data_IF_389598033563
#
_entry.id   IF_389598033563
#
_cell.length_a   1.000
_cell.length_b   1.000
_cell.length_c   1.000
_cell.angle_alpha   90.00
_cell.angle_beta   90.00
_cell.angle_gamma   90.00
#
_symmetry.space_group_name_H-M   'P 1'
#
loop_
_entity.id
_entity.type
_entity.pdbx_description
1 polymer ?
#
# COMPACT_ATOMS: atom_id res chain seq x y z
N UNK A 1 -10.05 -11.29 -58.87
CA UNK A 1 -10.55 -11.93 -57.68
C UNK A 1 -9.14 -11.46 -56.50
N UNK A 2 -7.94 -10.92 -56.77
CA UNK A 2 -7.22 -10.26 -55.50
C UNK A 2 -7.57 -9.29 -55.33
N UNK A 3 -7.79 -7.90 -55.93
CA UNK A 3 -8.55 -7.36 -54.78
C UNK A 3 -9.71 -7.41 -54.01
N UNK A 4 -10.41 -8.15 -54.63
CA UNK A 4 -11.57 -8.13 -53.12
C UNK A 4 -11.20 -8.97 -52.19
N UNK A 5 -10.23 -9.83 -52.01
CA UNK A 5 -9.38 -10.31 -51.04
C UNK A 5 -8.69 -9.41 -49.98
N UNK A 6 -7.98 -8.42 -50.78
CA UNK A 6 -7.31 -7.32 -50.09
C UNK A 6 -7.87 -6.73 -49.01
N UNK A 7 -9.02 -6.00 -49.39
CA UNK A 7 -9.89 -5.62 -48.87
C UNK A 7 -10.90 -6.22 -47.71
N UNK A 8 -11.19 -7.23 -47.76
CA UNK A 8 -11.74 -8.64 -46.98
C UNK A 8 -10.23 -8.74 -45.71
N UNK A 9 -9.05 -8.74 -46.07
CA UNK A 9 -8.15 -8.52 -45.21
C UNK A 9 -8.37 -7.95 -44.59
N UNK A 10 -8.04 -6.40 -45.39
CA UNK A 10 -7.67 -5.41 -44.23
C UNK A 10 -8.92 -4.88 -43.30
N UNK A 11 -10.62 -5.85 -43.80
CA UNK A 11 -11.50 -5.02 -43.61
C UNK A 11 -11.58 -6.43 -41.96
N UNK A 12 -11.09 -7.12 -41.78
CA UNK A 12 -10.87 -8.18 -40.79
C UNK A 12 -9.48 -7.67 -39.73
N UNK A 13 -8.19 -7.28 -40.09
CA UNK A 13 -7.46 -6.49 -39.39
C UNK A 13 -8.23 -5.66 -39.14
N UNK A 14 -8.59 -4.20 -39.63
CA UNK A 14 -9.54 -3.17 -38.66
C UNK A 14 -10.02 -3.66 -37.83
N UNK A 15 -10.95 -4.52 -37.58
CA UNK A 15 -12.17 -4.85 -36.84
C UNK A 15 -11.21 -5.54 -35.81
N UNK A 16 -10.07 -6.36 -35.82
CA UNK A 16 -9.55 -7.00 -34.85
C UNK A 16 -8.83 -5.95 -33.47
N UNK A 17 -8.16 -4.72 -34.39
CA UNK A 17 -8.07 -3.92 -33.67
C UNK A 17 -8.72 -3.17 -33.08
N UNK A 18 -9.86 -2.57 -33.29
CA UNK A 18 -11.11 -2.10 -33.23
C UNK A 18 -11.84 -2.64 -31.69
N UNK A 19 -11.62 -3.95 -31.52
CA UNK A 19 -12.24 -5.08 -30.43
C UNK A 19 -11.07 -5.14 -29.33
N UNK A 20 -9.82 -4.87 -29.50
CA UNK A 20 -8.81 -4.46 -28.80
C UNK A 20 -8.62 -3.23 -27.88
N UNK A 21 -9.47 -2.65 -28.69
CA UNK A 21 -9.38 -0.33 -28.03
C UNK A 21 -10.53 -0.69 -26.94
N UNK A 22 -11.70 -1.58 -26.68
CA UNK A 22 -12.64 -1.04 -26.07
C UNK A 22 -12.66 -2.09 -25.02
N UNK A 23 -11.79 -1.91 -23.91
CA UNK A 23 -12.12 -2.51 -22.52
C UNK A 23 -12.87 -1.31 -21.59
N UNK A 24 -14.57 -1.75 -21.75
CA UNK A 24 -15.10 -0.77 -20.80
C UNK A 24 -15.28 0.30 -20.89
N UNK A 25 -14.68 1.40 -21.17
CA UNK A 25 -14.70 2.98 -21.83
C UNK A 25 -13.57 3.21 -20.27
N UNK A 26 -12.55 2.81 -20.31
CA UNK A 26 -11.84 2.53 -19.63
C UNK A 26 -10.67 3.17 -20.65
N UNK A 27 -9.66 4.77 -20.82
CA UNK A 27 -8.64 5.06 -20.92
C UNK A 27 -7.77 5.66 -19.94
N UNK A 28 -6.50 5.19 -21.05
CA UNK A 28 -5.31 6.13 -19.75
C UNK A 28 -5.02 7.17 -20.32
N UNK A 29 -5.86 8.20 -18.77
CA UNK A 29 -6.03 9.36 -18.69
C UNK A 29 -4.16 9.74 -18.60
N UNK A 30 -3.17 9.14 -17.82
CA UNK A 30 -1.91 10.19 -17.30
C UNK A 30 -1.30 8.99 -16.24
N UNK A 31 -0.02 9.34 -16.12
CA UNK A 31 0.77 8.51 -15.15
C UNK A 31 0.34 9.59 -13.96
N UNK A 32 -0.27 9.34 -12.99
CA UNK A 32 -0.29 9.77 -12.05
C UNK A 32 1.02 10.57 -10.47
N UNK A 33 1.84 9.40 -10.69
CA UNK A 33 2.88 9.29 -9.79
C UNK A 33 3.55 8.58 -10.49
N UNK A 34 4.78 9.11 -10.88
CA UNK A 34 6.47 8.23 -11.27
C UNK A 34 7.46 8.94 -10.52
N UNK A 35 7.62 7.67 -9.28
CA UNK A 35 8.40 7.29 -8.44
C UNK A 35 10.05 7.56 -8.59
N UNK A 36 10.09 7.62 -10.02
CA UNK A 36 11.58 7.78 -10.77
C UNK A 36 12.28 8.78 -10.84
N UNK A 37 11.09 10.22 -11.12
CA UNK A 37 11.24 11.51 -11.71
C UNK A 37 10.84 12.11 -10.26
N UNK A 38 10.00 11.72 -9.48
CA UNK A 38 9.58 12.85 -8.39
C UNK A 38 10.47 12.81 -7.41
N UNK A 39 11.05 11.37 -6.65
CA UNK A 39 12.25 10.94 -5.23
C UNK A 39 13.09 12.12 -5.60
N UNK A 40 13.14 13.27 -4.99
CA UNK A 40 13.80 13.91 -4.91
C UNK A 40 15.16 13.19 -3.87
N UNK A 41 16.40 12.82 -4.21
CA UNK A 41 17.24 12.14 -3.10
C UNK A 41 17.47 10.78 -3.91
N UNK A 42 16.97 10.41 -4.52
CA UNK A 42 17.41 8.96 -5.81
C UNK A 42 18.63 9.50 -6.00
N UNK A 43 19.68 8.68 -5.58
CA UNK A 43 21.13 8.40 -6.56
C UNK A 43 20.94 7.98 -7.61
N UNK A 44 20.96 8.73 -9.21
CA UNK A 44 20.82 7.89 -10.41
C UNK A 44 21.83 6.60 -10.34
N UNK A 45 21.62 5.40 -10.68
CA UNK A 45 22.38 4.18 -10.17
C UNK A 45 21.83 3.31 -9.18
N UNK A 46 21.57 4.14 -8.32
CA UNK A 46 20.99 3.13 -7.01
C UNK A 46 19.43 2.42 -7.56
N UNK A 47 18.94 2.59 -8.43
CA UNK A 47 17.99 1.69 -8.69
C UNK A 47 17.75 0.63 -9.82
N UNK A 48 17.78 -0.27 -8.48
CA UNK A 48 17.44 -1.56 -8.54
C UNK A 48 16.28 -1.89 -9.13
N UNK A 49 15.66 -3.11 -9.64
CA UNK A 49 14.57 -3.65 -10.04
C UNK A 49 13.62 -3.44 -9.35
N UNK A 50 13.56 -3.15 -7.92
CA UNK A 50 12.68 -3.13 -6.50
C UNK A 50 12.57 -2.19 -5.74
N UNK A 51 13.21 -0.88 -6.43
CA UNK A 51 12.99 0.40 -6.07
C UNK A 51 11.96 0.99 -6.37
N UNK A 52 11.57 1.89 -5.53
CA UNK A 52 10.66 2.78 -5.77
C UNK A 52 9.36 2.22 -6.05
N UNK A 53 9.07 0.73 -5.41
CA UNK A 53 7.97 -0.03 -5.36
C UNK A 53 7.04 0.61 -4.92
N UNK A 54 5.59 0.77 -5.08
CA UNK A 54 4.24 1.63 -4.63
C UNK A 54 3.88 0.46 -4.11
N UNK A 55 3.50 -0.19 -2.97
CA UNK A 55 2.68 -1.13 -2.30
C UNK A 55 1.21 -1.20 -1.85
N UNK A 56 0.25 -0.22 -2.47
CA UNK A 56 -0.66 0.26 -1.99
C UNK A 56 -1.27 1.71 -1.99
N UNK A 57 -2.26 1.85 -2.40
CA UNK A 57 -2.71 3.15 -2.86
C UNK A 57 -4.18 3.19 -1.87
N UNK A 58 -5.00 4.47 -1.63
CA UNK A 58 -5.68 4.93 -0.89
C UNK A 58 -6.41 6.18 -0.96
N UNK A 59 -7.28 6.58 -1.03
CA UNK A 59 -8.10 7.93 -1.34
C UNK A 59 -8.55 8.69 -0.07
N UNK A 60 -8.20 9.39 0.48
CA UNK A 60 -8.59 9.50 1.95
C UNK A 60 -9.76 10.78 1.69
N UNK A 61 -10.75 10.55 3.26
CA UNK A 61 -11.42 11.89 2.95
C UNK A 61 -11.71 12.95 2.29
N UNK A 62 -10.55 13.57 2.17
CA UNK A 62 -10.18 15.09 1.72
C UNK A 62 -10.23 15.03 0.26
N UNK A 63 -10.01 13.42 -0.37
CA UNK A 63 -9.77 13.60 -1.79
C UNK A 63 -7.86 13.50 -1.62
N UNK A 64 -7.01 13.50 -1.00
CA UNK A 64 -5.85 13.23 -1.18
C UNK A 64 -5.38 11.63 -1.48
N UNK A 65 -4.44 11.22 -2.42
CA UNK A 65 -4.02 9.95 -2.82
C UNK A 65 -2.80 10.03 -1.77
N UNK A 66 -3.12 8.66 -1.13
CA UNK A 66 -2.13 8.52 0.05
C UNK A 66 -1.35 6.71 -1.10
N UNK A 67 -0.06 6.74 -0.91
CA UNK A 67 0.80 5.62 -1.58
C UNK A 67 2.12 5.72 -0.67
N UNK A 68 1.68 4.29 -0.35
CA UNK A 68 3.02 3.59 0.30
C UNK A 68 3.90 3.10 -0.32
N UNK A 69 5.46 2.98 0.00
CA UNK A 69 6.41 2.72 -0.33
C UNK A 69 7.24 1.26 -0.06
N UNK A 70 7.26 0.09 -1.10
CA UNK A 70 7.57 -1.09 -0.39
C UNK A 70 9.23 -0.93 -0.25
N UNK A 71 9.64 -0.38 -1.08
CA UNK A 71 11.03 -0.91 -1.44
C UNK A 71 11.23 0.43 -2.49
N UNK A 72 12.71 1.40 -1.98
CA UNK A 72 13.03 2.48 -2.63
C UNK A 72 13.56 3.09 -1.51
N UNK A 73 14.89 3.75 -2.06
CA UNK A 73 15.70 4.29 -1.43
C UNK A 73 15.31 5.65 -1.41
N UNK A 74 14.44 6.27 -0.97
CA UNK A 74 14.45 8.01 -0.44
C UNK A 74 15.13 8.20 -0.31
N UNK A 75 15.39 8.94 1.31
CA UNK A 75 16.34 9.33 1.82
C UNK A 75 17.21 8.49 2.45
N UNK A 76 18.54 8.61 3.04
CA UNK A 76 19.39 7.40 3.31
C UNK A 76 20.20 8.56 4.47
N UNK A 77 20.55 7.41 5.75
CA UNK A 77 21.18 8.36 7.09
C UNK A 77 21.92 7.28 7.50
N UNK A 78 23.03 7.79 7.98
CA UNK A 78 23.84 6.89 8.73
C UNK A 78 24.04 7.81 9.55
N UNK A 79 23.48 6.47 10.64
CA UNK A 79 23.69 6.67 12.30
C UNK A 79 24.72 6.30 12.71
N UNK A 80 24.72 6.90 14.17
CA UNK A 80 25.83 7.31 15.53
C UNK A 80 26.55 6.04 15.38
N UNK A 81 25.82 4.58 15.26
CA UNK A 81 26.06 3.34 14.98
C UNK A 81 27.09 2.59 13.32
N UNK A 82 27.01 3.96 12.63
CA UNK A 82 27.35 3.37 11.16
C UNK A 82 26.87 2.36 10.48
N UNK A 83 25.31 2.03 11.01
CA UNK A 83 24.58 1.53 10.18
C UNK A 83 23.88 2.51 9.09
N UNK A 84 23.24 2.20 8.16
CA UNK A 84 22.72 2.99 7.20
C UNK A 84 21.64 2.40 7.29
N UNK A 85 20.41 3.51 7.61
CA UNK A 85 19.00 3.13 7.06
C UNK A 85 18.06 4.06 5.82
N UNK A 86 17.52 3.54 5.80
CA UNK A 86 16.53 3.89 4.31
C UNK A 86 15.10 4.34 4.67
N UNK A 87 15.05 5.78 4.28
CA UNK A 87 13.58 5.65 4.74
C UNK A 87 12.51 5.20 3.87
N UNK A 88 11.61 4.95 4.21
CA UNK A 88 10.30 4.56 3.72
C UNK A 88 9.29 5.04 3.72
N UNK A 89 9.21 6.29 2.96
CA UNK A 89 7.99 7.06 3.50
C UNK A 89 6.95 7.34 2.86
N UNK A 90 5.72 7.31 3.50
CA UNK A 90 4.53 7.56 2.85
C UNK A 90 4.34 8.89 1.68
N UNK A 91 3.81 8.73 0.90
CA UNK A 91 3.54 9.85 -0.09
C UNK A 91 2.10 10.40 -0.07
N UNK A 92 1.96 11.83 -0.16
CA UNK A 92 0.56 12.29 -0.24
C UNK A 92 0.45 13.42 -1.26
N UNK A 93 -0.51 13.16 -2.39
CA UNK A 93 -0.63 14.06 -3.20
C UNK A 93 -2.04 14.48 -3.55
N UNK A 94 -1.84 15.51 -4.01
CA UNK A 94 -3.17 16.40 -4.62
C UNK A 94 -3.69 15.77 -6.06
N UNK A 95 -4.98 15.29 -5.79
CA UNK A 95 -5.39 14.77 -7.15
C UNK A 95 -5.50 15.28 -8.01
N UNK A 96 -5.93 16.88 -8.13
CA UNK A 96 -5.77 18.06 -9.23
C UNK A 96 -4.79 18.41 -9.17
N UNK A 97 -3.84 19.37 -8.90
CA UNK A 97 -2.24 19.35 -8.89
C UNK A 97 -1.50 18.53 -8.86
N UNK A 98 -1.34 17.11 -8.81
CA UNK A 98 -0.44 16.08 -8.75
C UNK A 98 0.81 16.66 -8.03
N UNK A 99 0.48 17.77 -7.14
CA UNK A 99 1.41 17.97 -6.08
C UNK A 99 1.69 17.18 -4.81
N UNK A 100 3.13 17.52 -4.41
CA UNK A 100 2.73 16.79 -2.82
C UNK A 100 1.99 17.77 -1.93
N UNK A 101 1.45 17.61 -1.06
CA UNK A 101 0.49 18.33 0.26
C UNK A 101 2.03 18.27 1.44
N UNK A 102 1.78 19.42 2.10
CA UNK A 102 2.89 20.34 2.84
C UNK A 102 3.24 18.99 3.70
N UNK A 103 2.67 18.21 3.98
CA UNK A 103 3.84 17.06 5.36
C UNK A 103 3.73 15.75 4.57
N UNK A 104 3.47 15.79 3.12
CA UNK A 104 4.69 14.54 2.09
C UNK A 104 5.71 15.04 1.85
N UNK A 105 6.81 14.14 1.61
CA UNK A 105 6.52 12.63 1.97
C UNK A 105 6.67 12.28 3.57
N UNK A 106 5.54 11.64 4.26
CA UNK A 106 5.67 11.38 5.74
C UNK A 106 6.80 10.51 6.11
N UNK A 107 7.98 10.87 6.46
CA UNK A 107 9.41 9.95 7.03
C UNK A 107 9.43 9.72 8.31
N UNK A 108 8.85 10.58 9.64
CA UNK A 108 8.60 10.33 10.76
C UNK A 108 6.84 10.51 11.24
N UNK A 109 6.64 9.89 11.75
CA UNK A 109 5.31 10.26 12.23
C UNK A 109 5.52 10.29 13.73
N UNK A 110 4.55 11.39 14.43
CA UNK A 110 4.63 12.23 15.32
C UNK A 110 3.61 11.76 16.31
N UNK A 111 3.23 11.29 17.41
CA UNK A 111 2.17 11.00 18.25
C UNK A 111 1.77 11.92 19.32
N UNK A 112 0.25 11.41 19.77
CA UNK A 112 -0.36 12.84 20.70
C UNK A 112 0.75 12.35 22.00
N UNK A 113 0.90 11.79 22.66
CA UNK A 113 2.09 11.86 23.94
C UNK A 113 3.60 12.28 23.29
N UNK A 114 3.57 12.86 22.28
CA UNK A 114 4.84 13.61 22.14
C UNK A 114 5.91 12.39 21.52
N UNK A 115 5.88 11.24 21.58
CA UNK A 115 6.77 9.99 20.72
C UNK A 115 6.92 10.22 19.19
N UNK A 116 7.79 9.75 18.99
CA UNK A 116 7.77 9.64 17.30
C UNK A 116 8.53 8.75 17.08
N UNK A 117 8.17 7.91 15.53
CA UNK A 117 8.58 6.79 15.07
C UNK A 117 8.99 7.25 13.55
N UNK A 118 9.88 6.59 13.07
CA UNK A 118 10.77 7.13 11.62
C UNK A 118 10.38 5.89 10.88
N UNK A 119 9.73 6.01 9.45
CA UNK A 119 9.53 4.94 8.70
C UNK A 119 10.61 4.59 7.94
N UNK A 120 11.64 4.07 8.62
CA UNK A 120 12.75 3.21 7.90
C UNK A 120 12.84 1.78 7.94
N UNK A 121 13.94 1.54 7.09
CA UNK A 121 14.30 -0.34 7.35
C UNK A 121 15.81 -0.03 6.54
N UNK A 122 16.57 -1.04 7.29
CA UNK A 122 17.86 -1.38 6.94
C UNK A 122 18.28 -1.59 5.66
N UNK A 123 17.23 -1.74 4.76
CA UNK A 123 17.68 -2.30 3.40
C UNK A 123 16.59 -1.31 2.46
N UNK A 124 17.60 -1.58 1.58
CA UNK A 124 16.95 -0.45 0.12
C UNK A 124 15.84 -0.96 -0.78
N UNK A 125 16.01 -2.07 -0.51
CA UNK A 125 14.54 -3.15 -1.49
C UNK A 125 13.81 -3.69 -0.87
N UNK A 126 13.57 -3.27 0.56
CA UNK A 126 12.35 -4.16 1.71
C UNK A 126 12.20 -3.36 2.81
N UNK A 127 11.12 -3.86 3.67
CA UNK A 127 10.77 -2.94 5.23
C UNK A 127 10.17 -2.19 4.97
N UNK A 128 9.94 -1.45 3.48
CA UNK A 128 8.58 -0.43 3.71
C UNK A 128 7.63 -1.05 3.76
N UNK A 129 6.36 0.13 3.44
CA UNK A 129 4.83 -0.30 3.58
C UNK A 129 4.25 -1.18 2.95
N UNK A 130 3.66 -2.35 3.56
CA UNK A 130 3.10 -3.29 3.12
C UNK A 130 1.36 -3.31 2.15
N UNK A 131 0.92 -2.39 2.85
CA UNK A 131 -0.63 -2.11 2.39
C UNK A 131 -0.92 -0.70 3.29
N UNK A 132 -2.35 -0.06 2.81
CA UNK A 132 -2.59 0.83 3.10
C UNK A 132 -4.14 1.20 2.95
N UNK A 133 -4.87 1.47 3.76
CA UNK A 133 -6.40 1.44 4.12
C UNK A 133 -6.65 2.48 4.63
N UNK A 134 -8.45 2.82 4.54
CA UNK A 134 -8.99 3.54 5.73
C UNK A 134 -9.59 2.64 6.96
N UNK A 135 -9.59 3.39 8.29
CA UNK A 135 -10.30 3.05 9.00
C UNK A 135 -12.04 3.68 9.09
N UNK A 136 -12.75 3.22 10.05
CA UNK A 136 -14.25 4.06 10.01
C UNK A 136 -14.13 5.44 9.84
N UNK A 137 -13.61 5.64 10.59
CA UNK A 137 -13.65 7.30 10.95
C UNK A 137 -12.64 7.88 10.03
N UNK A 138 -12.25 7.08 8.79
CA UNK A 138 -11.22 7.92 7.50
C UNK A 138 -10.00 8.40 7.91
N UNK A 139 -9.09 7.80 9.10
CA UNK A 139 -7.43 7.79 9.19
C UNK A 139 -7.26 6.53 8.21
N UNK A 140 -6.17 6.86 7.82
CA UNK A 140 -4.49 5.87 6.89
C UNK A 140 -4.92 4.67 8.42
N UNK A 141 -4.65 3.65 7.88
CA UNK A 141 -4.16 2.47 8.18
C UNK A 141 -2.77 2.04 7.68
N UNK A 142 -1.86 2.09 7.87
CA UNK A 142 -0.34 2.07 7.31
C UNK A 142 0.25 1.03 7.72
N UNK A 143 0.60 -0.12 7.28
CA UNK A 143 1.46 -1.41 7.96
C UNK A 143 2.77 -0.98 6.72
N UNK A 144 3.33 -1.06 8.17
CA UNK A 144 5.04 -0.53 7.64
C UNK A 144 5.72 -2.02 8.39
N UNK A 145 6.36 -3.05 7.65
CA UNK A 145 7.04 -4.09 7.87
C UNK A 145 6.18 -5.17 9.37
N UNK A 146 6.57 -4.44 10.50
CA UNK A 146 5.84 -5.40 11.58
C UNK A 146 5.14 -4.48 12.60
N UNK A 147 5.03 -2.90 12.04
CA UNK A 147 4.09 -2.42 12.90
C UNK A 147 2.92 -1.89 11.65
N UNK A 148 1.85 -1.54 12.27
CA UNK A 148 0.66 -0.63 12.30
C UNK A 148 0.64 0.73 12.27
N UNK A 149 0.44 1.36 11.94
CA UNK A 149 0.00 2.85 11.82
C UNK A 149 -0.96 3.47 12.09
N UNK A 150 -2.23 4.31 12.77
CA UNK A 150 -2.68 4.81 12.33
C UNK A 150 -2.60 6.68 12.40
N UNK A 151 -2.83 7.10 11.01
CA UNK A 151 -2.51 8.28 10.72
C UNK A 151 -3.79 9.56 10.20
N UNK A 152 -3.33 10.22 10.62
CA UNK A 152 -4.56 11.24 10.74
C UNK A 152 -4.21 11.79 8.94
N UNK A 153 -5.25 11.82 8.44
CA UNK A 153 -5.17 11.60 6.90
C UNK A 153 -5.33 13.77 6.35
N UNK A 154 -5.65 14.05 7.73
CA UNK A 154 -5.42 15.77 7.50
C UNK A 154 -4.14 16.39 8.02
N UNK A 155 -3.82 16.00 8.46
CA UNK A 155 -2.03 16.45 9.28
C UNK A 155 -1.07 15.73 9.14
N UNK A 156 -0.91 13.94 8.39
CA UNK A 156 0.04 13.16 8.02
C UNK A 156 0.53 13.18 9.68
N UNK A 157 0.18 13.31 11.00
CA UNK A 157 0.50 12.82 12.05
C UNK A 157 0.06 11.27 12.44
N UNK A 158 0.96 10.86 13.44
CA UNK A 158 0.30 9.77 13.94
C UNK A 158 -0.61 9.74 15.23
N UNK A 159 -1.11 8.81 14.62
CA UNK A 159 -2.90 8.94 16.25
C UNK A 159 -2.59 7.66 17.11
N UNK A 160 -2.49 6.23 16.17
CA UNK A 160 -2.01 5.41 17.39
C UNK A 160 -0.99 4.15 16.39
N UNK A 161 -0.23 3.75 17.20
CA UNK A 161 0.41 2.14 16.44
C UNK A 161 0.44 1.08 17.36
N UNK A 162 0.32 -0.08 16.48
CA UNK A 162 0.45 -1.51 17.00
C UNK A 162 1.77 -2.57 16.26
N UNK A 163 2.33 -2.55 17.54
CA UNK A 163 3.98 -3.58 16.73
C UNK A 163 2.92 -5.31 17.23
N UNK A 164 3.59 -5.89 15.69
CA UNK A 164 3.39 -7.00 15.22
C UNK A 164 4.19 -7.84 15.75
N UNK A 165 4.13 -8.73 15.58
CA UNK A 165 5.36 -10.26 16.08
C UNK A 165 6.14 -10.67 14.44
N UNK A 166 5.49 -9.97 13.62
CA UNK A 166 6.20 -10.46 12.53
C UNK A 166 5.93 -9.35 11.14
N UNK A 167 6.54 -9.45 10.18
CA UNK A 167 6.16 -8.91 8.57
C UNK A 167 4.66 -8.88 8.40
N UNK A 168 3.74 -7.66 8.83
CA UNK A 168 2.64 -7.15 8.27
C UNK A 168 2.04 -7.28 7.10
N UNK A 169 0.44 -7.63 6.79
CA UNK A 169 -0.05 -7.66 5.25
C UNK A 169 -0.86 -5.94 5.29
N UNK A 170 -1.81 -5.63 4.62
CA UNK A 170 -2.64 -5.03 4.82
C UNK A 170 -3.48 -5.03 5.70
N UNK A 171 -3.77 -4.04 6.58
CA UNK A 171 -5.13 -3.92 7.30
C UNK A 171 -6.17 -3.56 6.59
N UNK A 172 -7.60 -4.01 7.48
CA UNK A 172 -9.16 -3.64 7.06
C UNK A 172 -9.44 -3.38 8.19
N UNK A 173 -10.55 -2.51 7.83
CA UNK A 173 -11.16 -1.90 9.15
C UNK A 173 -13.07 -2.40 8.74
N UNK A 174 -13.87 -2.30 10.01
CA UNK A 174 -15.38 -2.25 9.72
C UNK A 174 -15.72 -1.34 10.48
N UNK A 175 -17.22 -1.01 10.01
CA UNK A 175 -17.49 0.44 10.23
C UNK A 175 -18.27 0.23 12.02
N UNK A 176 -17.49 -0.67 12.76
CA UNK A 176 -17.80 -0.71 14.38
C UNK A 176 -16.40 -0.30 14.63
N UNK A 177 -15.33 0.07 14.00
CA UNK A 177 -13.87 0.90 14.31
C UNK A 177 -13.16 -0.74 14.36
N UNK A 178 -13.61 -2.21 14.18
CA UNK A 178 -12.63 -2.86 14.29
C UNK A 178 -11.66 -3.08 13.20
N UNK A 179 -10.40 -3.32 13.69
CA UNK A 179 -9.29 -3.23 12.52
C UNK A 179 -8.53 -5.01 12.76
N UNK A 180 -8.82 -5.15 11.55
CA UNK A 180 -8.44 -6.45 11.25
C UNK A 180 -6.67 -6.20 10.00
N UNK A 181 -5.31 -7.52 10.73
CA UNK A 181 -4.87 -7.57 10.53
C UNK A 181 -4.16 -8.89 10.32
N UNK A 182 -3.05 -8.76 9.54
CA UNK A 182 -2.48 -10.55 9.03
C UNK A 182 -0.92 -9.94 8.51
N UNK A 183 -0.42 -11.43 8.63
CA UNK A 183 1.14 -11.81 8.36
C UNK A 183 1.33 -12.07 7.48
N UNK A 184 2.21 -11.32 6.69
CA UNK A 184 2.44 -11.99 5.09
C UNK A 184 3.26 -13.42 5.21
N UNK A 185 4.19 -13.94 6.20
CA UNK A 185 4.33 -15.27 6.49
C UNK A 185 3.49 -15.76 7.56
N UNK A 186 1.88 -16.04 7.21
CA UNK A 186 1.42 -16.67 8.21
C UNK A 186 1.07 -17.82 8.62
N UNK A 187 1.74 -18.72 8.34
CA UNK A 187 2.49 -20.12 8.61
C UNK A 187 2.16 -19.94 9.86
N UNK A 188 0.79 -20.67 10.63
CA UNK A 188 0.32 -20.94 11.85
C UNK A 188 0.34 -19.49 12.75
N UNK A 189 0.10 -18.02 12.12
CA UNK A 189 0.06 -17.15 12.93
C UNK A 189 -2.02 -16.13 12.36
N UNK A 190 -2.39 -16.15 13.15
CA UNK A 190 -3.97 -15.75 13.48
C UNK A 190 -4.13 -14.28 12.13
N UNK A 191 -5.44 -13.94 11.89
CA UNK A 191 -5.95 -12.86 11.50
C UNK A 191 -5.94 -11.77 12.92
N UNK A 192 -5.28 -11.28 13.61
CA UNK A 192 -5.24 -10.22 15.03
C UNK A 192 -6.47 -9.02 14.45
N UNK A 193 -7.42 -8.87 15.37
CA UNK A 193 -8.31 -7.93 15.42
C UNK A 193 -7.98 -7.25 16.94
N UNK A 194 -7.63 -5.59 16.56
CA UNK A 194 -7.36 -4.68 17.13
C UNK A 194 -8.50 -3.80 17.40
N UNK A 195 -9.09 -2.69 18.53
CA UNK A 195 -10.27 -1.86 18.33
C UNK A 195 -9.91 -0.46 17.83
N UNK A 196 -10.06 0.31 17.42
CA UNK A 196 -10.26 1.18 17.32
C UNK A 196 -8.86 2.62 17.44
N UNK A 197 -8.29 2.04 18.75
CA UNK A 197 -6.90 2.87 19.11
C UNK A 197 -6.07 1.51 18.65
N UNK A 198 -5.97 0.80 17.75
CA UNK A 198 -5.15 -0.56 17.71
C UNK A 198 -4.78 -1.38 19.12
N UNK A 199 -5.66 -0.93 20.34
CA UNK A 199 -5.10 -1.89 21.21
C UNK A 199 -5.74 -3.70 20.46
N UNK A 200 -4.81 -4.20 21.53
CA UNK A 200 -5.13 -5.73 20.87
C UNK A 200 -6.69 -6.25 21.49
N UNK A 201 -7.73 -6.88 21.06
CA UNK A 201 -8.67 -7.44 21.39
C UNK A 201 -9.22 -8.82 21.61
N UNK A 202 -8.48 -9.77 20.53
CA UNK A 202 -8.04 -10.92 20.30
C UNK A 202 -8.09 -11.50 18.68
N UNK A 203 -8.58 -12.30 18.36
CA UNK A 203 -8.30 -13.21 17.00
C UNK A 203 -9.75 -13.03 16.28
N UNK A 204 -9.52 -12.72 15.16
CA UNK A 204 -10.56 -13.02 14.03
C UNK A 204 -10.44 -14.50 13.47
N UNK A 205 -9.54 -14.89 13.07
CA UNK A 205 -9.01 -16.13 12.58
C UNK A 205 -7.79 -16.61 13.84
N UNK A 206 -8.10 -17.87 14.03
CA UNK A 206 -6.85 -18.04 15.16
C UNK A 206 -5.42 -18.62 14.03
N UNK A 207 -5.73 -19.41 13.16
CA UNK A 207 -4.31 -19.64 11.81
C UNK A 207 -5.01 -19.90 10.97
N UNK A 208 -4.30 -19.36 9.56
CA UNK A 208 -4.47 -19.00 8.39
C UNK A 208 -3.47 -19.76 7.47
N UNK A 209 -3.36 -19.71 6.13
CA UNK A 209 -2.43 -20.17 5.18
C UNK A 209 -1.33 -19.45 4.87
N UNK A 210 -0.13 -20.18 4.19
CA UNK A 210 1.27 -19.25 4.23
C UNK A 210 1.50 -18.18 4.49
N UNK A 211 1.09 -17.57 3.29
CA UNK A 211 1.26 -16.21 2.62
C UNK A 211 0.08 -15.20 2.29
N UNK A 212 -0.43 -14.42 3.16
CA UNK A 212 -1.44 -13.51 3.14
C UNK A 212 -0.73 -12.34 2.63
N UNK A 213 -1.39 -11.73 1.80
CA UNK A 213 -0.78 -10.63 0.72
C UNK A 213 -2.04 -9.62 0.83
N UNK A 214 -3.12 -9.95 1.08
CA UNK A 214 -4.58 -8.76 1.08
C UNK A 214 -5.46 -9.42 2.12
N UNK A 215 -6.51 -8.11 2.71
CA UNK A 215 -7.91 -8.66 3.58
C UNK A 215 -8.53 -8.09 3.25
N UNK A 216 -10.01 -7.76 3.68
CA UNK A 216 -10.65 -7.29 3.13
C UNK A 216 -11.72 -7.55 4.42
N UNK A 217 -12.39 -6.68 4.93
CA UNK A 217 -13.70 -7.14 5.57
C UNK A 217 -14.80 -5.88 5.00
N UNK A 218 -16.12 -6.85 5.20
CA UNK A 218 -17.13 -6.15 5.33
C UNK A 218 -17.74 -5.20 5.92
N UNK A 219 -18.18 -4.24 5.91
CA UNK A 219 -18.57 -3.07 6.93
C UNK A 219 -19.32 -3.66 8.10
N UNK A 220 -20.13 -4.77 7.98
CA UNK A 220 -20.25 -5.34 9.51
C UNK A 220 -19.27 -5.90 10.16
N UNK A 221 -18.54 -6.24 9.96
CA UNK A 221 -17.10 -7.27 10.18
C UNK A 221 -17.63 -8.56 10.35
N UNK A 222 -18.90 -9.14 9.39
CA UNK A 222 -19.18 -10.71 9.62
C UNK A 222 -18.21 -11.58 8.35
N UNK A 223 -17.76 -11.01 7.18
CA UNK A 223 -17.50 -11.65 6.43
C UNK A 223 -15.75 -11.02 6.35
N UNK A 224 -15.04 -11.88 5.75
CA UNK A 224 -13.62 -11.73 5.62
C UNK A 224 -12.82 -12.54 4.58
N UNK A 225 -12.47 -11.51 3.73
CA UNK A 225 -11.53 -12.46 2.64
C UNK A 225 -10.15 -12.10 2.84
N UNK A 226 -9.44 -13.11 2.59
CA UNK A 226 -7.92 -13.09 2.87
C UNK A 226 -7.53 -14.03 1.14
N UNK A 227 -6.49 -12.80 0.63
CA UNK A 227 -5.73 -13.04 -0.68
C UNK A 227 -4.45 -13.86 -0.25
N UNK A 228 -4.38 -15.22 -0.89
CA UNK A 228 -2.93 -16.23 -0.68
C UNK A 228 -2.51 -16.45 -1.76
N UNK A 229 -1.15 -15.94 -1.79
CA UNK A 229 -0.34 -16.37 -3.12
C UNK A 229 0.62 -18.07 -2.92
N UNK A 230 0.20 -18.39 -2.06
CA UNK A 230 0.89 -19.95 -2.28
C UNK A 230 0.33 -21.31 -2.50
N UNK A 231 0.73 -22.18 -3.37
CA UNK A 231 -0.28 -23.24 -3.53
C UNK A 231 -1.12 -23.29 -4.76
N UNK A 232 -1.20 -22.21 -5.30
CA UNK A 232 -2.54 -22.01 -6.34
C UNK A 232 -4.09 -22.11 -5.23
N UNK A 233 -4.31 -21.81 -4.28
CA UNK A 233 -5.34 -21.66 -3.24
C UNK A 233 -5.89 -20.29 -3.64
N UNK A 234 -7.13 -20.40 -4.46
CA UNK A 234 -7.69 -19.21 -4.44
C UNK A 234 -8.15 -18.77 -2.89
N UNK A 235 -8.61 -17.26 -3.19
CA UNK A 235 -9.73 -17.04 -1.92
C UNK A 235 -10.31 -17.67 -0.86
N UNK A 236 -10.25 -17.56 0.46
CA UNK A 236 -11.15 -18.55 1.13
C UNK A 236 -11.65 -17.38 2.14
#
# INVERSE_FOLDING_TARGET
MIKKLSYLVSGIILSLNLTYADHDGYEYARTFLDLNDTLSGVVEGDIGRWQNSPHGVVVAPDGNVWVNIYAGSGRQEILANGDTVHYKGIYVLDPVTMDHVSYSPIEILTFPDGTSDSLTAESATSGGGRGIALDADGHILSSHYTTLYKINYMTGEGVAMWLGESSLTEAAADDNGNVYVSYVLAAERPVVTLDNNLNYVGNAVDTVGRINRSIVVTGDGENMMLGSTWNGMGFT
#
